data_IF_675776436856
#
_entry.id   IF_675776436856
#
_cell.length_a   1.000
_cell.length_b   1.000
_cell.length_c   1.000
_cell.angle_alpha   90.00
_cell.angle_beta   90.00
_cell.angle_gamma   90.00
#
_symmetry.space_group_name_H-M   'P 1'
#
loop_
_entity.id
_entity.type
_entity.pdbx_description
1 polymer ?
#
# COMPACT_ATOMS: atom_id res chain seq x y z
N UNK A 1 -30.33 -19.09 -38.27
CA UNK A 1 -29.38 -19.75 -38.14
C UNK A 1 -28.64 -18.18 -37.50
N UNK A 2 -28.51 -18.52 -36.31
CA UNK A 2 -27.90 -17.27 -35.35
C UNK A 2 -26.39 -17.11 -35.24
N UNK A 3 -25.98 -16.19 -35.94
CA UNK A 3 -24.54 -16.60 -36.00
C UNK A 3 -24.02 -15.51 -34.79
N UNK A 4 -23.75 -16.03 -33.79
CA UNK A 4 -23.00 -15.80 -32.41
C UNK A 4 -21.78 -15.23 -32.30
N UNK A 5 -21.65 -13.87 -32.74
CA UNK A 5 -20.26 -12.99 -32.85
C UNK A 5 -19.83 -13.30 -31.67
N UNK A 6 -18.65 -13.61 -31.47
CA UNK A 6 -17.77 -13.46 -30.17
C UNK A 6 -16.78 -12.68 -30.48
N UNK A 7 -17.00 -11.33 -29.57
CA UNK A 7 -16.51 -10.55 -29.67
C UNK A 7 -14.94 -10.95 -28.16
N UNK A 8 -14.14 -11.30 -29.30
CA UNK A 8 -12.35 -11.64 -28.81
C UNK A 8 -12.51 -9.96 -28.40
N UNK A 9 -11.46 -9.54 -26.75
CA UNK A 9 -10.85 -8.85 -26.34
C UNK A 9 -9.94 -8.19 -27.44
N UNK A 10 -10.40 -7.38 -28.23
CA UNK A 10 -9.13 -6.87 -29.00
C UNK A 10 -8.13 -6.63 -28.09
N UNK A 11 -7.08 -6.93 -27.44
CA UNK A 11 -6.07 -6.67 -26.68
C UNK A 11 -5.25 -5.58 -28.08
N UNK A 12 -6.00 -4.43 -27.94
CA UNK A 12 -5.10 -3.37 -28.56
C UNK A 12 -3.85 -3.10 -27.78
N UNK A 13 -2.99 -3.58 -27.84
CA UNK A 13 -1.59 -2.98 -27.72
C UNK A 13 -1.24 -2.01 -28.05
N UNK A 14 -1.87 -0.95 -27.46
CA UNK A 14 -1.49 0.76 -27.68
C UNK A 14 -0.25 0.97 -27.90
N UNK A 15 0.53 1.51 -28.92
CA UNK A 15 1.86 1.64 -29.35
C UNK A 15 2.51 2.36 -28.21
N UNK A 16 3.33 1.84 -27.40
CA UNK A 16 4.48 1.69 -25.99
C UNK A 16 5.05 3.37 -26.77
N UNK A 17 4.28 4.84 -27.13
CA UNK A 17 5.24 6.02 -27.03
C UNK A 17 6.55 5.78 -26.57
N UNK A 18 7.75 6.28 -27.12
CA UNK A 18 9.08 6.41 -26.63
C UNK A 18 8.65 7.75 -26.25
N UNK A 19 8.01 8.56 -24.70
CA UNK A 19 7.93 9.46 -24.06
C UNK A 19 9.29 9.98 -23.72
N UNK A 20 9.82 11.05 -24.15
CA UNK A 20 11.17 11.81 -23.98
C UNK A 20 11.05 12.72 -22.48
N UNK A 21 11.30 12.07 -21.54
CA UNK A 21 10.70 12.71 -20.21
C UNK A 21 12.03 13.20 -20.06
N UNK A 22 12.33 14.65 -20.32
CA UNK A 22 13.52 15.80 -20.45
C UNK A 22 13.67 15.38 -18.55
N UNK A 23 14.75 15.32 -18.31
CA UNK A 23 15.19 15.57 -16.97
C UNK A 23 15.07 16.53 -16.07
N UNK A 24 14.36 18.13 -16.95
CA UNK A 24 13.94 19.29 -16.10
C UNK A 24 12.64 19.34 -15.97
N UNK A 25 12.01 18.22 -16.55
CA UNK A 25 10.21 18.11 -15.92
C UNK A 25 9.86 17.23 -15.30
N UNK A 26 11.10 16.49 -14.68
CA UNK A 26 10.88 15.50 -13.43
C UNK A 26 10.87 16.11 -12.04
N UNK A 27 9.99 16.03 -11.16
CA UNK A 27 10.14 16.00 -9.77
C UNK A 27 11.39 15.27 -9.52
N UNK A 28 11.78 14.99 -8.34
CA UNK A 28 12.82 13.91 -7.87
C UNK A 28 12.02 12.64 -8.10
N UNK A 29 12.68 11.63 -9.14
CA UNK A 29 12.69 10.60 -9.36
C UNK A 29 13.35 9.66 -8.02
N UNK A 30 13.51 8.81 -7.80
CA UNK A 30 14.18 7.92 -6.66
C UNK A 30 15.60 8.19 -7.13
N UNK A 31 16.75 8.46 -6.62
CA UNK A 31 17.80 8.40 -7.04
C UNK A 31 18.42 7.29 -8.08
N UNK A 32 17.83 6.39 -7.51
CA UNK A 32 18.16 5.25 -8.89
C UNK A 32 17.62 4.59 -9.94
N UNK A 33 16.24 5.47 -9.94
CA UNK A 33 15.87 5.42 -11.16
C UNK A 33 15.85 6.14 -12.27
N UNK A 34 16.41 5.27 -13.33
CA UNK A 34 16.86 5.90 -14.74
C UNK A 34 15.52 6.38 -15.38
N UNK A 35 15.13 7.96 -16.00
CA UNK A 35 14.12 8.32 -16.32
C UNK A 35 14.27 7.60 -17.86
N UNK A 36 14.76 6.92 -18.25
CA UNK A 36 14.78 6.02 -19.51
C UNK A 36 13.73 4.99 -19.68
N UNK A 37 13.29 4.34 -18.17
CA UNK A 37 12.82 3.55 -18.16
C UNK A 37 11.08 3.69 -17.68
N UNK A 38 10.89 4.83 -17.60
CA UNK A 38 9.22 5.79 -17.35
C UNK A 38 8.77 4.85 -18.77
N UNK A 39 7.69 4.79 -18.48
CA UNK A 39 6.59 4.34 -19.36
C UNK A 39 5.20 5.08 -19.44
N UNK A 40 4.55 5.11 -20.35
CA UNK A 40 3.02 5.69 -20.25
C UNK A 40 2.08 3.96 -19.94
N UNK A 41 1.33 3.81 -19.04
CA UNK A 41 0.51 2.94 -19.13
C UNK A 41 -0.83 3.11 -19.29
N UNK A 42 -2.09 2.70 -18.86
CA UNK A 42 -3.25 3.19 -18.17
C UNK A 42 -3.07 2.40 -17.12
N UNK A 43 -3.80 3.10 -16.28
CA UNK A 43 -4.06 2.64 -14.68
C UNK A 43 -5.13 1.80 -14.51
N UNK A 44 -5.08 0.72 -15.43
CA UNK A 44 -5.63 -0.64 -15.32
C UNK A 44 -4.83 -1.19 -15.41
N UNK A 45 -3.91 -1.42 -16.29
CA UNK A 45 -2.28 -2.16 -17.04
C UNK A 45 -1.64 -2.02 -15.71
N UNK A 46 -1.34 -1.37 -14.74
CA UNK A 46 -0.48 -1.06 -13.97
C UNK A 46 -0.17 -2.29 -13.07
N UNK A 47 0.97 -2.95 -12.71
CA UNK A 47 1.15 -4.03 -11.85
C UNK A 47 1.21 -3.62 -10.74
N UNK A 48 1.25 -4.32 -9.51
CA UNK A 48 1.83 -4.28 -8.05
C UNK A 48 2.92 -4.78 -8.26
N UNK A 49 3.36 -3.27 -7.40
CA UNK A 49 4.91 -2.97 -7.46
C UNK A 49 5.45 -2.05 -8.44
N UNK A 50 4.99 -1.67 -9.43
CA UNK A 50 5.07 -0.73 -10.68
C UNK A 50 5.15 -0.09 -9.89
N UNK A 51 6.20 1.33 -9.93
CA UNK A 51 6.72 2.63 -9.68
C UNK A 51 5.25 3.81 -10.34
N UNK A 52 4.62 4.53 -9.70
CA UNK A 52 3.92 5.17 -10.72
C UNK A 52 4.72 6.59 -10.10
N UNK A 53 5.13 7.33 -11.36
CA UNK A 53 6.22 8.22 -11.14
C UNK A 53 5.16 9.98 -11.33
N UNK A 54 3.83 9.51 -11.88
CA UNK A 54 3.27 10.75 -12.31
C UNK A 54 2.29 10.23 -12.86
N UNK A 55 1.43 11.06 -13.57
CA UNK A 55 0.36 11.05 -15.04
C UNK A 55 0.86 11.69 -16.13
N UNK A 56 -0.19 11.15 -16.97
CA UNK A 56 -0.10 11.47 -18.66
C UNK A 56 -1.31 12.39 -19.01
N UNK A 57 -1.45 14.02 -19.09
CA UNK A 57 -2.57 14.24 -19.94
C UNK A 57 -2.75 14.05 -21.39
N UNK A 58 -3.48 13.45 -22.10
CA UNK A 58 -3.78 13.32 -23.48
C UNK A 58 -5.10 14.08 -23.74
N UNK A 59 -4.97 15.57 -23.53
CA UNK A 59 -6.35 16.13 -23.29
C UNK A 59 -6.46 16.25 -24.96
N UNK A 60 -7.74 15.44 -25.77
CA UNK A 60 -8.04 15.74 -27.01
C UNK A 60 -8.51 17.28 -27.19
N UNK A 61 -7.49 18.05 -28.05
CA UNK A 61 -7.81 19.43 -28.00
C UNK A 61 -7.15 20.16 -27.80
N UNK A 62 -5.52 20.05 -27.47
CA UNK A 62 -4.59 20.45 -27.14
C UNK A 62 -3.47 19.81 -28.14
N UNK A 63 -3.42 20.36 -29.38
CA UNK A 63 -2.83 19.07 -31.08
C UNK A 63 -1.37 19.58 -30.95
N UNK A 64 -0.46 20.35 -30.10
CA UNK A 64 1.00 20.36 -30.02
C UNK A 64 1.89 19.63 -29.39
N UNK A 65 1.35 19.35 -28.16
CA UNK A 65 2.17 18.21 -27.31
C UNK A 65 1.56 17.61 -26.52
N UNK A 66 1.23 15.83 -26.36
CA UNK A 66 0.65 15.81 -25.22
C UNK A 66 1.76 15.98 -23.78
N UNK A 67 1.35 16.43 -22.45
CA UNK A 67 2.19 16.58 -21.49
C UNK A 67 2.37 15.52 -20.63
N UNK A 68 3.77 15.48 -19.98
CA UNK A 68 3.97 14.15 -19.10
C UNK A 68 4.27 15.00 -18.00
N UNK A 69 3.02 14.85 -16.59
CA UNK A 69 3.53 15.49 -15.13
C UNK A 69 4.02 14.48 -14.39
N UNK A 70 5.17 14.82 -13.94
CA UNK A 70 5.77 14.02 -13.17
C UNK A 70 5.19 14.16 -11.16
N UNK A 71 4.75 13.46 -10.92
CA UNK A 71 3.62 13.80 -9.28
C UNK A 71 5.14 14.74 -8.73
N UNK A 72 4.64 14.82 -6.93
CA UNK A 72 5.46 15.38 -6.13
C UNK A 72 6.27 14.20 -5.48
N UNK A 73 5.50 13.22 -5.33
CA UNK A 73 6.03 12.26 -5.15
C UNK A 73 5.97 10.93 -5.90
N UNK A 74 6.41 9.88 -5.94
CA UNK A 74 6.38 8.49 -6.68
C UNK A 74 5.71 7.63 -5.48
N UNK A 75 4.79 6.85 -6.10
CA UNK A 75 4.44 5.88 -5.18
C UNK A 75 3.89 4.41 -6.33
N UNK A 76 4.53 3.02 -5.12
CA UNK A 76 4.28 1.86 -6.04
C UNK A 76 2.46 1.73 -6.16
N UNK A 77 2.48 0.92 -6.92
CA UNK A 77 0.93 0.52 -6.96
C UNK A 77 1.04 -0.67 -6.24
N UNK A 78 -0.10 -0.76 -5.97
CA UNK A 78 -0.87 -2.06 -4.90
C UNK A 78 -1.36 -2.68 -5.16
N UNK A 79 -1.07 -4.12 -5.06
CA UNK A 79 -1.43 -5.79 -5.94
C UNK A 79 -2.87 -5.62 -5.76
N UNK A 80 -3.83 -4.97 -5.01
CA UNK A 80 -5.27 -4.75 -5.14
C UNK A 80 -6.03 -3.70 -5.77
N UNK A 81 -7.12 -3.71 -6.60
CA UNK A 81 -7.98 -2.89 -6.61
C UNK A 81 -8.93 -2.25 -5.31
N UNK A 82 -9.28 -0.64 -5.44
CA UNK A 82 -9.22 -0.10 -4.86
C UNK A 82 -10.74 -0.50 -4.00
N UNK A 83 -10.80 -0.63 -2.56
CA UNK A 83 -12.01 -1.10 -1.80
C UNK A 83 -13.32 -0.22 -2.28
N UNK A 84 -13.53 0.64 -2.74
CA UNK A 84 -15.00 1.24 -2.63
C UNK A 84 -14.96 2.06 -4.14
N UNK A 85 -13.90 1.26 -5.05
CA UNK A 85 -13.74 1.77 -6.32
C UNK A 85 -13.03 0.99 -7.08
N UNK A 86 -13.44 0.00 -7.37
CA UNK A 86 -12.79 -0.85 -7.82
C UNK A 86 -12.00 -0.69 -9.19
N UNK A 87 -12.81 0.55 -10.29
CA UNK A 87 -12.16 1.19 -11.01
C UNK A 87 -11.01 2.00 -10.90
N UNK A 88 -10.58 1.88 -9.80
CA UNK A 88 -9.13 2.79 -9.30
C UNK A 88 -7.91 2.00 -9.17
N UNK A 89 -6.81 3.25 -9.85
CA UNK A 89 -5.51 2.23 -9.48
C UNK A 89 -5.57 2.77 -7.71
N UNK A 90 -4.77 1.70 -7.25
CA UNK A 90 -4.72 1.87 -5.42
C UNK A 90 -3.06 2.02 -5.21
N UNK A 91 -2.61 3.55 -4.95
CA UNK A 91 -1.45 3.09 -5.14
C UNK A 91 -0.86 3.61 -3.08
N UNK A 92 0.27 3.17 -3.16
CA UNK A 92 1.07 3.50 -2.09
C UNK A 92 0.84 4.53 -0.67
N UNK A 93 0.53 4.60 -0.15
CA UNK A 93 0.10 5.58 0.36
C UNK A 93 -1.16 6.74 0.30
N UNK A 94 -1.99 6.40 -0.81
CA UNK A 94 -2.62 7.20 -1.51
C UNK A 94 -3.76 6.47 -2.93
N UNK A 95 -5.03 6.26 -1.16
CA UNK A 95 -6.08 5.62 -1.99
C UNK A 95 -6.90 5.69 -3.19
N UNK A 96 -6.67 7.26 -3.01
CA UNK A 96 -7.98 7.42 -4.08
C UNK A 96 -7.21 8.63 -5.48
N UNK A 97 -6.47 8.42 -6.76
CA UNK A 97 -5.74 9.01 -7.85
C UNK A 97 -6.13 8.81 -9.28
N UNK A 98 -6.63 7.62 -9.62
CA UNK A 98 -6.52 7.98 -10.81
C UNK A 98 -7.84 6.37 -11.02
N UNK A 99 -9.17 7.09 -12.50
CA UNK A 99 -9.75 5.66 -12.67
C UNK A 99 -9.07 5.34 -14.00
N UNK A 100 -9.25 4.01 -13.83
CA UNK A 100 -8.78 3.19 -14.22
C UNK A 100 -8.41 3.19 -15.78
N UNK A 101 -9.10 4.43 -16.40
CA UNK A 101 -8.64 4.63 -17.85
C UNK A 101 -7.53 5.57 -18.18
N UNK A 102 -7.33 6.44 -17.23
CA UNK A 102 -6.61 7.26 -16.90
C UNK A 102 -5.62 6.82 -17.61
N UNK A 103 -4.22 7.62 -18.03
CA UNK A 103 -2.66 7.42 -18.55
C UNK A 103 -2.00 7.69 -17.30
N UNK A 104 -1.16 7.19 -17.46
CA UNK A 104 0.18 7.23 -15.59
C UNK A 104 1.56 7.14 -16.61
N UNK A 105 1.90 7.61 -15.46
CA UNK A 105 3.62 7.26 -15.66
C UNK A 105 4.02 5.77 -15.00
N UNK A 106 4.41 4.99 -15.18
CA UNK A 106 5.08 4.42 -14.56
C UNK A 106 6.49 3.67 -15.03
N UNK A 107 7.11 3.33 -13.82
CA UNK A 107 8.42 2.01 -13.72
C UNK A 107 8.29 0.85 -13.87
N UNK A 108 8.35 -0.19 -14.53
CA UNK A 108 8.05 -1.87 -14.23
C UNK A 108 8.91 -2.27 -12.69
N UNK A 109 8.01 -3.01 -12.43
CA UNK A 109 8.91 -3.52 -11.00
C UNK A 109 10.08 -4.31 -11.65
N UNK A 110 10.03 -4.76 -12.20
CA UNK A 110 10.91 -5.74 -12.37
C UNK A 110 12.59 -4.87 -13.02
N UNK A 111 12.62 -3.30 -13.72
CA UNK A 111 13.30 -2.66 -13.89
C UNK A 111 13.72 -1.48 -12.74
N UNK A 112 12.27 -1.60 -11.72
CA UNK A 112 13.20 -0.70 -10.21
C UNK A 112 12.51 -1.85 -8.69
N UNK A 113 13.71 -2.49 -8.67
CA UNK A 113 12.99 -3.91 -7.89
C UNK A 113 13.46 -2.79 -6.69
N UNK A 114 12.77 -2.89 -5.52
CA UNK A 114 12.83 -2.84 -4.02
C UNK A 114 13.33 -3.85 -3.32
N UNK A 115 14.32 -3.60 -2.58
CA UNK A 115 14.99 -4.23 -2.04
C UNK A 115 14.93 -4.23 -0.31
N UNK A 116 15.03 -5.38 0.57
CA UNK A 116 14.31 -5.62 1.64
C UNK A 116 15.81 -6.02 2.78
N UNK A 117 15.96 -6.27 3.53
CA UNK A 117 16.97 -6.49 4.58
C UNK A 117 16.24 -6.87 5.87
N UNK A 118 16.62 -7.94 6.38
CA UNK A 118 16.25 -8.11 7.70
C UNK A 118 16.14 -7.14 8.49
N UNK A 119 14.81 -7.01 9.74
CA UNK A 119 14.64 -5.96 10.85
C UNK A 119 13.87 -5.41 10.07
N UNK A 120 14.08 -4.93 8.95
CA UNK A 120 13.27 -3.88 8.50
C UNK A 120 11.32 -4.02 8.77
N UNK A 121 11.09 -2.69 8.61
CA UNK A 121 9.38 -2.49 8.81
C UNK A 121 9.37 -1.98 7.25
N UNK A 122 8.02 -2.95 7.61
CA UNK A 122 7.07 -3.10 5.89
C UNK A 122 5.78 -3.06 6.73
N UNK A 123 5.05 -2.64 5.43
CA UNK A 123 3.70 -3.17 5.82
C UNK A 123 2.79 -3.14 4.38
N UNK A 124 1.69 -4.42 4.52
CA UNK A 124 0.82 -4.83 3.51
C UNK A 124 -0.03 -3.74 3.38
N UNK A 125 -1.50 -4.10 2.09
CA UNK A 125 -2.84 -3.72 2.84
C UNK A 125 -3.79 -5.35 3.12
N UNK A 126 -4.20 -5.08 4.36
CA UNK A 126 -5.28 -6.58 4.77
C UNK A 126 -6.44 -6.10 4.82
N UNK A 127 -6.96 -7.10 4.52
CA UNK A 127 -8.62 -7.39 4.40
C UNK A 127 -9.73 -7.83 5.89
N UNK A 128 -10.24 -7.04 6.14
CA UNK A 128 -10.80 -7.14 7.36
C UNK A 128 -12.23 -7.83 6.88
N UNK A 129 -12.43 -9.06 7.33
CA UNK A 129 -14.05 -9.49 6.88
C UNK A 129 -14.97 -9.61 8.08
N UNK A 130 -16.22 -9.82 7.83
CA UNK A 130 -17.26 -10.02 9.20
C UNK A 130 -17.44 -11.29 8.95
N UNK A 131 -17.43 -12.59 9.33
CA UNK A 131 -17.43 -14.03 9.13
C UNK A 131 -18.02 -14.58 7.64
N UNK A 132 -17.20 -15.26 6.85
CA UNK A 132 -17.33 -15.15 5.49
C UNK A 132 -18.05 -14.09 4.72
N UNK A 133 -18.29 -13.25 5.22
CA UNK A 133 -18.97 -12.02 4.34
C UNK A 133 -18.10 -11.68 3.54
N UNK A 134 -18.75 -10.10 3.50
CA UNK A 134 -17.74 -9.20 2.61
C UNK A 134 -17.09 -8.38 3.32
N UNK A 135 -15.78 -7.78 2.39
CA UNK A 135 -14.45 -6.95 3.12
C UNK A 135 -15.54 -6.40 3.74
N UNK A 136 -14.94 -5.77 5.32
CA UNK A 136 -15.44 -5.35 6.23
C UNK A 136 -14.61 -3.76 5.97
N UNK A 137 -13.20 -3.46 5.96
CA UNK A 137 -12.19 -2.80 5.63
C UNK A 137 -10.82 -3.40 5.12
N UNK A 138 -10.36 -2.59 4.74
CA UNK A 138 -8.95 -2.69 3.89
C UNK A 138 -7.91 -1.62 5.36
N UNK A 139 -6.83 -2.34 5.54
CA UNK A 139 -6.22 -1.72 6.40
C UNK A 139 -4.50 -1.72 6.43
N UNK A 140 -3.27 -1.29 6.45
CA UNK A 140 -2.19 -0.95 6.40
C UNK A 140 -1.94 -2.00 7.61
N UNK A 141 -1.53 -3.48 7.68
CA UNK A 141 -0.56 -4.10 7.95
C UNK A 141 0.46 -4.59 8.08
N UNK A 142 1.40 -3.58 9.20
CA UNK A 142 2.84 -3.92 9.51
C UNK A 142 2.98 -5.03 9.76
N UNK A 143 4.53 -5.34 9.28
CA UNK A 143 5.75 -6.26 9.96
C UNK A 143 7.19 -6.21 10.00
N UNK A 144 7.69 -6.74 10.41
CA UNK A 144 9.36 -7.36 10.35
C UNK A 144 9.64 -8.06 9.41
N UNK A 145 9.89 -7.71 8.43
CA UNK A 145 11.02 -8.30 6.82
C UNK A 145 12.16 -9.54 8.12
N UNK A 146 11.77 -10.97 8.04
CA UNK A 146 12.98 -11.94 8.43
C UNK A 146 14.21 -12.18 7.64
N UNK A 147 13.50 -12.26 6.31
CA UNK A 147 14.62 -12.26 4.91
C UNK A 147 13.94 -12.32 4.10
N UNK A 148 14.92 -11.71 2.88
CA UNK A 148 14.59 -11.40 1.65
C UNK A 148 15.68 -12.14 0.83
N UNK A 149 14.69 -12.74 -0.12
CA UNK A 149 15.74 -13.37 -1.51
C UNK A 149 15.06 -12.83 -2.76
N UNK A 150 15.68 -13.22 -3.86
CA UNK A 150 15.23 -12.51 -5.47
C UNK A 150 13.80 -12.21 -5.83
N UNK A 151 13.23 -11.24 -5.54
CA UNK A 151 12.08 -11.03 -5.69
C UNK A 151 10.70 -11.72 -4.96
N UNK A 152 11.36 -11.93 -3.61
CA UNK A 152 10.62 -12.44 -2.46
C UNK A 152 10.99 -11.98 -1.02
N UNK A 153 9.79 -11.98 -0.55
CA UNK A 153 10.10 -11.55 1.31
C UNK A 153 9.25 -12.05 1.96
N UNK A 154 9.80 -12.54 3.03
CA UNK A 154 9.22 -13.12 4.64
C UNK A 154 9.28 -12.27 5.33
N UNK A 155 8.23 -12.02 5.90
CA UNK A 155 7.84 -10.91 6.77
C UNK A 155 6.85 -11.50 7.83
N UNK A 156 7.20 -11.25 9.24
CA UNK A 156 6.39 -11.29 10.41
C UNK A 156 5.49 -10.09 10.73
N UNK A 157 4.53 -10.54 9.98
CA UNK A 157 3.52 -9.27 10.15
C UNK A 157 2.68 -9.29 12.05
N UNK A 158 2.56 -8.17 12.45
CA UNK A 158 1.90 -7.56 13.77
C UNK A 158 1.13 -8.27 14.20
N UNK A 159 1.09 -9.46 14.96
CA UNK A 159 0.18 -10.40 15.92
C UNK A 159 -0.32 -11.35 14.73
N UNK A 160 0.42 -11.71 13.85
CA UNK A 160 0.40 -13.14 13.08
C UNK A 160 1.47 -14.01 13.44
N UNK A 161 1.29 -15.37 13.89
CA UNK A 161 2.03 -15.75 14.97
C UNK A 161 3.05 -16.34 13.68
N UNK A 162 3.00 -16.72 12.44
CA UNK A 162 3.42 -17.72 11.72
C UNK A 162 4.01 -16.30 10.55
N UNK A 163 5.66 -16.62 10.14
CA UNK A 163 5.61 -15.61 9.06
C UNK A 163 4.83 -16.02 7.61
N UNK A 164 4.88 -14.93 6.86
CA UNK A 164 4.38 -15.45 5.37
C UNK A 164 5.23 -14.56 4.53
N UNK A 165 5.83 -15.82 3.47
CA UNK A 165 5.98 -15.16 2.32
C UNK A 165 5.88 -14.87 1.27
N UNK A 166 5.69 -13.77 0.74
CA UNK A 166 5.21 -12.72 -0.55
C UNK A 166 5.83 -12.73 -1.42
N UNK A 167 5.45 -12.19 -2.56
CA UNK A 167 6.37 -11.14 -3.46
C UNK A 167 6.76 -10.20 -3.12
N UNK A 168 7.91 -9.36 -3.03
CA UNK A 168 8.61 -7.81 -2.98
C UNK A 168 7.43 -7.16 -2.99
N UNK A 169 7.16 -7.23 -4.13
CA UNK A 169 5.65 -5.93 -4.39
C UNK A 169 4.51 -6.05 -3.82
N UNK A 170 4.18 -7.10 -2.69
CA UNK A 170 3.04 -7.06 -2.09
C UNK A 170 3.23 -6.42 -0.39
N UNK A 171 4.24 -5.93 -0.36
CA UNK A 171 4.66 -5.26 0.80
C UNK A 171 5.65 -3.78 0.45
N UNK A 172 5.97 -2.68 1.22
CA UNK A 172 6.59 -1.52 1.00
C UNK A 172 7.44 -1.10 2.49
N UNK A 173 8.10 0.22 2.47
CA UNK A 173 8.59 0.12 3.52
C UNK A 173 7.61 0.98 4.68
N UNK A 174 7.75 0.96 5.67
CA UNK A 174 7.20 1.93 6.27
C UNK A 174 7.91 3.07 6.86
N UNK A 175 7.71 4.03 6.56
CA UNK A 175 8.65 5.34 6.41
C UNK A 175 8.47 5.65 8.05
N UNK A 176 9.75 6.13 8.60
CA UNK A 176 9.99 6.35 10.00
C UNK A 176 8.97 7.61 10.89
N UNK A 177 8.79 8.52 9.81
CA UNK A 177 7.68 9.84 9.65
C UNK A 177 5.88 9.06 10.03
N UNK A 178 5.72 8.53 9.60
CA UNK A 178 4.29 8.10 9.58
C UNK A 178 4.03 7.12 11.17
N UNK A 179 5.48 6.40 11.20
CA UNK A 179 5.37 6.14 12.92
C UNK A 179 5.34 7.42 13.99
N UNK A 180 6.00 8.30 13.67
CA UNK A 180 6.24 9.57 14.42
C UNK A 180 4.48 10.09 14.50
N UNK A 181 3.92 10.13 13.32
CA UNK A 181 2.68 10.73 13.39
C UNK A 181 1.43 9.78 14.28
N UNK A 182 1.98 8.88 13.65
CA UNK A 182 0.78 7.46 14.81
C UNK A 182 1.08 8.20 16.14
N UNK A 183 2.31 7.91 16.39
CA UNK A 183 2.73 8.18 18.20
C UNK A 183 2.02 9.56 18.30
N UNK A 184 2.39 10.38 17.97
CA UNK A 184 1.86 12.11 18.02
C UNK A 184 0.30 11.88 18.01
N UNK A 185 -0.28 11.34 17.04
CA UNK A 185 -1.71 11.65 17.06
C UNK A 185 -2.24 10.44 17.97
N UNK A 186 -2.03 9.24 18.24
CA UNK A 186 -2.63 8.40 19.26
C UNK A 186 -2.24 7.79 20.18
N UNK A 187 -0.85 8.11 20.07
CA UNK A 187 0.13 7.87 21.78
C UNK A 187 0.29 6.42 21.52
N UNK A 188 0.43 5.48 20.39
CA UNK A 188 0.52 4.46 20.02
C UNK A 188 1.18 4.32 18.87
N UNK A 189 1.47 3.44 18.39
CA UNK A 189 2.16 2.64 16.56
C UNK A 189 1.77 1.23 16.54
N UNK A 190 1.41 1.55 15.46
CA UNK A 190 1.41 -0.28 14.93
C UNK A 190 2.14 -1.19 15.36
N UNK A 191 2.01 -2.45 15.85
CA UNK A 191 2.95 -3.28 16.18
C UNK A 191 3.07 -2.88 18.00
N UNK A 192 2.93 -2.10 18.95
CA UNK A 192 2.78 -1.92 20.11
C UNK A 192 1.92 -2.78 20.65
N UNK A 193 2.98 -3.09 21.94
CA UNK A 193 2.25 -4.12 22.79
C UNK A 193 1.51 -2.97 23.88
N UNK A 194 0.47 -3.79 23.94
CA UNK A 194 -0.79 -2.51 24.66
C UNK A 194 -1.37 -3.45 26.23
N UNK A 195 -2.48 -3.01 26.94
CA UNK A 195 -3.09 -3.60 27.68
C UNK A 195 -4.60 -2.66 27.85
N UNK A 196 -5.71 -2.91 28.30
CA UNK A 196 -6.81 -2.39 28.26
C UNK A 196 -6.58 -2.16 29.75
N UNK A 197 -7.02 -0.53 30.36
CA UNK A 197 -7.18 -0.16 31.08
C UNK A 197 -7.73 -0.80 32.55
N UNK A 198 -8.89 -1.50 32.01
CA UNK A 198 -9.94 -2.20 33.00
C UNK A 198 -9.29 -3.94 33.26
N UNK A 199 -8.48 -4.29 32.65
CA UNK A 199 -7.47 -5.27 32.29
C UNK A 199 -6.31 -5.53 32.28
N UNK A 200 -5.03 -5.14 33.11
CA UNK A 200 -3.90 -5.23 32.26
C UNK A 200 -3.50 -6.50 32.45
N UNK A 201 -3.57 -7.88 32.59
CA UNK A 201 -3.00 -9.16 32.31
C UNK A 201 -3.24 -9.42 30.76
N UNK A 202 -4.04 -9.23 30.28
CA UNK A 202 -4.53 -9.10 28.50
C UNK A 202 -3.31 -8.81 27.91
N UNK A 203 -2.66 -8.45 27.09
CA UNK A 203 -2.04 -8.17 26.38
C UNK A 203 -2.73 -8.10 25.31
N UNK A 204 -2.32 -7.33 23.96
CA UNK A 204 -2.57 -7.47 22.63
C UNK A 204 -1.87 -6.18 21.76
N UNK A 205 -1.40 -6.25 20.88
CA UNK A 205 -1.17 -5.81 19.60
C UNK A 205 -1.80 -5.01 18.87
N UNK A 206 -1.40 -3.69 18.80
CA UNK A 206 -1.87 -2.49 17.78
C UNK A 206 -1.65 -2.88 16.16
N UNK A 207 -2.80 -3.09 15.73
CA UNK A 207 -2.63 -3.78 14.31
C UNK A 207 -3.04 -2.74 13.32
N UNK A 208 -3.99 -1.91 13.83
CA UNK A 208 -4.34 -0.91 13.08
C UNK A 208 -5.20 0.58 14.02
N UNK A 209 -5.10 1.90 13.38
CA UNK A 209 -5.55 2.89 13.95
C UNK A 209 -6.20 4.07 13.58
N UNK A 210 -7.54 4.17 13.75
CA UNK A 210 -8.42 5.89 12.94
C UNK A 210 -8.97 6.47 14.20
N UNK A 211 -9.53 7.46 13.64
CA UNK A 211 -10.23 8.18 14.07
C UNK A 211 -11.37 7.94 13.72
N UNK A 212 -12.56 7.83 14.48
CA UNK A 212 -14.10 7.99 13.66
C UNK A 212 -14.72 9.11 13.62
N UNK A 213 -15.86 8.93 13.06
CA UNK A 213 -16.82 10.07 12.79
C UNK A 213 -16.91 11.11 13.93
N UNK A 214 -17.12 10.04 15.09
CA UNK A 214 -17.33 10.76 16.24
C UNK A 214 -16.09 11.13 17.41
N UNK A 215 -15.21 11.38 16.25
CA UNK A 215 -13.80 11.68 16.68
C UNK A 215 -13.09 10.97 17.83
N UNK A 216 -13.67 10.32 17.77
CA UNK A 216 -13.03 8.83 19.00
C UNK A 216 -12.28 8.12 18.08
N UNK A 217 -10.35 8.41 18.77
CA UNK A 217 -9.52 7.46 18.66
C UNK A 217 -9.58 6.15 18.58
N UNK A 218 -9.96 5.30 17.70
CA UNK A 218 -9.97 3.53 17.96
C UNK A 218 -8.60 3.30 17.73
N UNK A 219 -8.01 1.94 18.06
CA UNK A 219 -7.11 0.79 17.71
C UNK A 219 -8.02 -0.59 17.41
N UNK A 220 -7.84 -0.90 16.45
CA UNK A 220 -7.76 -2.90 16.04
C UNK A 220 -6.47 -3.44 16.72
N UNK A 221 -6.79 -3.93 17.85
CA UNK A 221 -6.06 -4.78 18.33
C UNK A 221 -6.40 -6.16 18.90
N UNK A 222 -5.27 -6.69 18.41
CA UNK A 222 -5.21 -8.70 18.20
C UNK A 222 -4.72 -9.07 19.71
N UNK A 223 -5.72 -9.58 20.37
CA UNK A 223 -5.25 -9.90 22.00
C UNK A 223 -4.93 -11.68 22.10
N UNK A 224 -3.69 -12.12 23.01
CA UNK A 224 -3.32 -12.78 22.93
C UNK A 224 -3.84 -14.23 22.74
N UNK A 225 -5.25 -14.10 23.71
CA UNK A 225 -5.86 -14.93 23.92
C UNK A 225 -7.49 -14.86 23.61
N UNK A 226 -7.86 -13.63 22.52
CA UNK A 226 -8.94 -13.12 22.81
C UNK A 226 -9.46 -12.84 21.06
N UNK A 227 -10.66 -12.98 20.56
CA UNK A 227 -11.03 -12.42 19.35
C UNK A 227 -10.12 -11.37 19.07
N UNK A 228 -9.49 -10.11 17.88
CA UNK A 228 -9.47 -8.99 17.99
C UNK A 228 -10.47 -8.54 18.18
N UNK A 229 -9.93 -6.99 18.58
CA UNK A 229 -11.14 -6.31 18.97
C UNK A 229 -11.28 -4.86 18.36
N UNK A 230 -12.10 -3.57 18.24
CA UNK A 230 -11.87 -2.21 18.27
C UNK A 230 -12.03 -1.77 19.49
N UNK A 231 -10.65 -1.18 19.85
CA UNK A 231 -10.69 -0.22 21.24
C UNK A 231 -10.26 1.12 21.03
N UNK A 232 -11.44 2.02 22.23
CA UNK A 232 -10.68 3.41 22.27
C UNK A 232 -9.71 3.42 22.48
N UNK A 233 -8.71 3.96 21.99
CA UNK A 233 -7.39 4.11 21.80
C UNK A 233 -6.78 5.24 23.49
N UNK A 234 -7.73 5.99 24.38
CA UNK A 234 -7.98 6.08 25.44
C UNK A 234 -8.23 5.16 26.64
N UNK A 235 -8.75 3.87 26.54
CA UNK A 235 -9.04 2.74 26.72
C UNK A 235 -7.36 2.09 27.08
N UNK A 236 -6.63 2.09 26.18
CA UNK A 236 -5.36 1.46 25.93
C UNK A 236 -4.36 1.96 27.20
N UNK A 237 -3.56 0.73 27.86
CA UNK A 237 -2.10 1.48 27.46
C UNK A 237 -1.11 0.70 27.49
N UNK A 238 0.17 1.15 27.20
CA UNK A 238 1.75 1.00 26.89
C UNK A 238 1.84 -0.82 27.91
N UNK A 239 2.18 -1.65 27.76
CA UNK A 239 2.65 -2.82 28.16
C UNK A 239 3.75 -2.51 28.55
N UNK A 240 3.88 -3.00 30.13
CA UNK A 240 5.03 -2.53 30.42
C UNK A 240 6.30 -3.86 29.85
N UNK A 241 7.37 -3.51 29.81
CA UNK A 241 8.28 -4.53 29.35
C UNK A 241 8.42 -5.68 30.03
N UNK A 242 8.61 -6.88 29.51
CA UNK A 242 8.58 -7.90 30.50
C UNK A 242 9.86 -7.65 31.26
N UNK A 243 9.60 -8.45 32.57
CA UNK A 243 10.83 -8.48 33.11
C UNK A 243 12.02 -9.41 32.43
N UNK A 244 13.32 -8.66 31.96
CA UNK A 244 14.24 -9.87 31.68
C UNK A 244 14.38 -11.06 32.35
N UNK A 245 14.01 -12.23 31.60
CA UNK A 245 13.88 -13.21 32.16
C UNK A 245 15.56 -13.73 32.18
#
# INVERSE_FOLDING_TARGET
>A
MTTTHTLAPATVGLPLWDVIVSRKTLGPLPDDVDPGLVRVARADEVRAGDLVVGYYDDCPGRRWMPTAYVGELCYRALPAPHPLRREVLSLDGILFQWSAHELVLTVPAELAPVTYRAGERVERIAERRLENGPIHYRYAHHGTVLSADDGTVTVRFDADWLPTTLPASQVRHVEAEFVADDRATYGFAHGDTVTPAWWPATKGTVVDMWTGLDNVARAYVAWENEPPTDVPVRDLRAAAPLPAA
#
